data_IF_034540646876
#
_entry.id   IF_034540646876
#
_cell.length_a   1.000
_cell.length_b   1.000
_cell.length_c   1.000
_cell.angle_alpha   90.00
_cell.angle_beta   90.00
_cell.angle_gamma   90.00
#
_symmetry.space_group_name_H-M   'P 1'
#
loop_
_entity.id
_entity.type
_entity.pdbx_description
1 polymer ?
#
# COMPACT_ATOMS: atom_id res chain seq x y z
N UNK A 1 -13.93 1.65 25.40
CA UNK A 1 -12.84 0.80 24.29
C UNK A 1 -13.10 0.85 22.77
N UNK A 2 -13.03 1.99 22.01
CA UNK A 2 -13.69 2.02 20.72
C UNK A 2 -13.97 0.68 19.35
N UNK A 3 -13.10 -0.02 19.90
CA UNK A 3 -13.38 -1.67 19.61
C UNK A 3 -13.69 -2.76 20.45
N UNK A 4 -15.14 -3.32 20.44
CA UNK A 4 -15.69 -4.58 21.51
C UNK A 4 -14.97 -5.38 21.18
N UNK A 5 -15.05 -6.08 20.09
CA UNK A 5 -14.65 -7.08 19.44
C UNK A 5 -13.85 -7.22 17.85
N UNK A 6 -12.52 -7.97 17.92
CA UNK A 6 -12.48 -8.13 16.30
C UNK A 6 -12.36 -9.19 15.53
N UNK A 7 -14.04 -9.62 15.94
CA UNK A 7 -14.55 -10.97 15.32
C UNK A 7 -16.03 -9.90 14.57
N UNK A 8 -16.32 -8.62 14.84
CA UNK A 8 -16.88 -7.88 14.36
C UNK A 8 -16.11 -7.15 13.36
N UNK A 9 -17.16 -6.43 11.97
CA UNK A 9 -16.75 -5.32 11.23
C UNK A 9 -16.78 -4.49 11.77
N UNK A 10 -15.59 -3.80 11.55
CA UNK A 10 -14.95 -1.96 12.11
C UNK A 10 -16.01 -1.50 10.65
N UNK A 11 -16.79 -0.61 10.49
CA UNK A 11 -17.47 -0.05 9.46
C UNK A 11 -16.79 1.47 8.81
N UNK A 12 -16.09 1.74 9.65
CA UNK A 12 -15.57 2.81 9.22
C UNK A 12 -13.92 3.40 10.49
N UNK A 13 -13.06 2.71 10.61
CA UNK A 13 -11.89 3.20 11.41
C UNK A 13 -10.73 2.16 10.79
N UNK A 14 -11.05 1.09 10.46
CA UNK A 14 -9.80 -0.34 10.26
C UNK A 14 -10.24 0.11 8.33
N UNK A 15 -11.46 0.02 8.10
CA UNK A 15 -11.42 -0.14 6.46
C UNK A 15 -10.29 1.07 6.27
N UNK A 16 -11.04 2.55 6.51
CA UNK A 16 -10.05 3.78 6.34
C UNK A 16 -8.32 3.43 6.11
N UNK A 17 -8.28 3.41 7.25
CA UNK A 17 -6.92 2.73 7.81
C UNK A 17 -6.19 2.00 6.27
N UNK A 18 -6.81 0.39 6.75
CA UNK A 18 -6.22 -0.72 5.40
C UNK A 18 -5.74 0.32 4.09
N UNK A 19 -7.20 1.14 3.61
CA UNK A 19 -6.78 1.78 2.06
C UNK A 19 -6.07 2.41 2.21
N UNK A 20 -6.21 3.33 3.22
CA UNK A 20 -4.96 4.52 3.09
C UNK A 20 -3.73 3.93 3.30
N UNK A 21 -3.11 2.85 4.22
CA UNK A 21 -1.87 2.03 3.99
C UNK A 21 -1.64 1.18 2.69
N UNK A 22 -2.48 0.73 1.94
CA UNK A 22 -2.73 -0.12 0.88
C UNK A 22 -2.45 1.00 -0.29
N UNK A 23 -3.09 2.21 -0.13
CA UNK A 23 -2.56 3.60 -1.64
C UNK A 23 -0.60 3.69 -1.33
N UNK A 24 -0.63 4.34 0.01
CA UNK A 24 0.73 4.54 0.10
C UNK A 24 1.82 3.58 -0.04
N UNK A 25 1.01 2.46 0.30
CA UNK A 25 2.39 0.73 0.18
C UNK A 25 2.62 1.15 -1.79
N UNK A 26 1.46 1.19 -2.35
CA UNK A 26 1.55 0.87 -3.89
C UNK A 26 2.27 2.42 -4.55
N UNK A 27 1.89 3.27 -4.10
CA UNK A 27 2.87 4.62 -4.42
C UNK A 27 4.36 4.43 -3.93
N UNK A 28 4.29 3.54 -3.01
CA UNK A 28 5.76 3.48 -2.43
C UNK A 28 6.35 2.24 -3.19
N UNK A 29 6.17 1.43 -3.70
CA UNK A 29 6.39 0.25 -4.77
C UNK A 29 6.57 0.22 -6.39
N UNK A 30 5.53 1.63 -6.58
CA UNK A 30 5.88 2.33 -7.99
C UNK A 30 7.55 3.29 -8.15
N UNK A 31 7.59 2.67 -9.17
CA UNK A 31 9.05 2.99 -9.75
C UNK A 31 9.15 4.05 -10.82
N UNK A 32 9.97 5.54 -10.89
CA UNK A 32 9.44 6.25 -11.62
C UNK A 32 10.01 6.33 -12.70
N UNK A 33 10.31 4.65 -12.79
CA UNK A 33 10.76 4.85 -14.67
C UNK A 33 9.97 3.48 -15.77
N UNK A 34 9.21 3.28 -14.92
CA UNK A 34 8.47 2.39 -15.27
C UNK A 34 7.16 3.07 -16.47
N UNK A 35 6.86 3.58 -17.15
CA UNK A 35 5.67 3.36 -18.12
C UNK A 35 4.49 3.31 -17.57
N UNK A 36 3.85 3.96 -16.89
CA UNK A 36 2.73 3.61 -15.70
C UNK A 36 1.95 2.54 -16.97
N UNK A 37 2.02 1.25 -17.18
CA UNK A 37 0.86 0.66 -17.76
C UNK A 37 -0.34 0.50 -16.79
N UNK A 38 -1.86 0.74 -17.58
CA UNK A 38 -3.07 1.25 -17.14
C UNK A 38 -3.08 0.05 -16.01
N UNK A 39 -2.86 -1.30 -16.12
CA UNK A 39 -2.86 -2.34 -15.31
C UNK A 39 -2.19 -1.84 -13.96
N UNK A 40 -0.86 -0.98 -13.71
CA UNK A 40 -0.12 -0.85 -12.70
C UNK A 40 -0.83 0.70 -11.56
N UNK A 41 -1.44 1.60 -12.50
CA UNK A 41 -2.30 2.64 -12.38
C UNK A 41 -4.00 2.22 -11.96
N UNK A 42 -4.56 1.01 -12.08
CA UNK A 42 -5.60 0.10 -12.08
C UNK A 42 -5.13 -0.09 -10.32
N UNK A 43 -4.21 -0.82 -10.26
CA UNK A 43 -3.86 -1.58 -8.75
C UNK A 43 -3.45 -0.14 -8.20
N UNK A 44 -2.92 0.97 -8.40
CA UNK A 44 -2.50 1.52 -8.04
C UNK A 44 -3.98 2.37 -6.77
N UNK A 45 -4.86 2.46 -7.77
CA UNK A 45 -5.97 3.76 -7.27
C UNK A 45 -7.08 2.65 -6.80
N UNK A 46 -7.89 1.45 -7.71
CA UNK A 46 -8.53 1.18 -7.45
C UNK A 46 -9.03 -0.39 -6.51
N UNK A 47 -7.93 -0.69 -6.38
CA UNK A 47 -7.29 -2.10 -5.47
C UNK A 47 -7.66 -1.27 -4.12
N UNK A 48 -6.67 -0.19 -3.55
CA UNK A 48 -7.25 0.21 -2.28
C UNK A 48 -8.55 0.59 -1.66
N UNK A 49 -9.49 1.15 -2.68
CA UNK A 49 -10.69 1.74 -2.64
C UNK A 49 -11.67 -0.05 -2.60
N UNK A 50 -11.57 -0.60 -3.47
CA UNK A 50 -11.84 -2.08 -3.31
C UNK A 50 -11.51 -2.82 -2.18
N UNK A 51 -10.42 -2.83 -1.50
CA UNK A 51 -10.40 -3.19 0.06
C UNK A 51 -11.18 -2.72 0.91
N UNK A 52 -11.10 -0.79 0.73
CA UNK A 52 -11.75 -0.25 1.50
C UNK A 52 -13.44 -0.77 1.58
N UNK A 53 -14.03 -0.73 0.29
CA UNK A 53 -15.58 -0.94 0.23
C UNK A 53 -15.80 -2.47 0.98
N UNK A 54 -14.82 -3.79 0.99
CA UNK A 54 -15.17 -5.05 0.82
C UNK A 54 -14.78 -5.49 2.34
N UNK A 55 -13.73 -4.16 3.10
CA UNK A 55 -13.52 -4.49 4.35
C UNK A 55 -14.00 -4.27 5.45
N UNK A 56 -15.34 -3.46 4.81
CA UNK A 56 -16.46 -2.99 5.91
C UNK A 56 -17.32 -4.03 6.00
N UNK A 57 -17.44 -4.94 5.13
CA UNK A 57 -18.73 -6.43 5.23
C UNK A 57 -17.12 -7.65 6.15
N UNK A 58 -15.90 -7.41 6.34
CA UNK A 58 -15.24 -8.48 6.81
C UNK A 58 -14.81 -8.47 7.85
N UNK A 59 -14.40 -9.67 8.73
CA UNK A 59 -14.32 -9.13 10.34
C UNK A 59 -13.31 -8.41 10.24
N UNK A 60 -12.85 -7.52 11.19
CA UNK A 60 -12.16 -6.46 11.65
C UNK A 60 -10.60 -6.97 11.42
N UNK A 61 -10.66 -8.13 12.00
CA UNK A 61 -8.86 -8.76 12.24
C UNK A 61 -8.82 -9.09 10.64
N UNK A 62 -9.76 -9.38 9.81
CA UNK A 62 -9.06 -9.27 8.16
C UNK A 62 -8.34 -8.12 7.55
N UNK A 63 -9.33 -6.84 7.45
CA UNK A 63 -8.66 -5.63 7.75
C UNK A 63 -7.58 -4.91 7.97
N UNK A 64 -7.43 -5.47 9.62
CA UNK A 64 -6.38 -4.75 10.21
C UNK A 64 -5.28 -5.83 9.69
N UNK A 65 -5.06 -7.62 9.45
CA UNK A 65 -4.27 -7.90 8.70
C UNK A 65 -3.85 -7.66 7.32
N UNK A 66 -4.68 -7.20 6.83
CA UNK A 66 -4.11 -5.83 5.77
C UNK A 66 -2.98 -4.71 5.77
N UNK A 67 -3.86 -3.98 6.59
CA UNK A 67 -3.63 -2.78 7.08
C UNK A 67 -1.62 -2.72 7.51
N UNK A 68 -1.41 -3.98 8.74
CA UNK A 68 0.02 -4.11 9.31
C UNK A 68 0.71 -4.60 8.33
N UNK A 69 0.26 -5.23 7.05
CA UNK A 69 0.81 -6.44 6.16
C UNK A 69 1.46 -5.12 5.32
N UNK A 70 0.36 -4.53 4.84
CA UNK A 70 0.74 -3.52 3.89
C UNK A 70 2.35 -2.19 4.39
N UNK A 71 2.00 -2.06 5.95
CA UNK A 71 3.02 -1.35 6.72
C UNK A 71 3.95 -1.80 6.88
N UNK A 72 4.76 -3.49 6.90
CA UNK A 72 5.51 -3.75 7.06
C UNK A 72 6.51 -4.08 6.05
N UNK A 73 5.59 -4.30 4.56
CA UNK A 73 6.03 -4.58 3.31
C UNK A 73 6.78 -3.08 2.70
N UNK A 74 6.23 -1.88 3.20
CA UNK A 74 6.45 -0.38 3.08
C UNK A 74 7.79 -0.17 3.77
N UNK A 75 7.72 -0.75 5.53
CA UNK A 75 8.85 -0.35 5.95
C UNK A 75 9.89 -1.54 5.64
N UNK A 76 10.12 -2.50 4.42
CA UNK A 76 10.88 -3.38 4.14
C UNK A 76 11.37 -2.73 3.33
N UNK A 77 10.65 -1.95 1.90
CA UNK A 77 10.64 -1.45 0.57
C UNK A 77 11.40 -0.32 1.30
N UNK A 78 11.16 0.76 1.90
CA UNK A 78 12.27 1.82 2.32
C UNK A 78 13.55 1.13 2.70
N UNK A 79 13.56 0.54 3.50
CA UNK A 79 15.22 0.03 4.00
C UNK A 79 15.73 -0.97 2.91
N UNK A 80 14.97 -1.22 1.82
CA UNK A 80 15.51 -2.24 0.61
C UNK A 80 15.98 -1.31 -0.02
N UNK A 81 14.74 0.05 -0.78
CA UNK A 81 14.77 0.90 -2.15
C UNK A 81 16.34 1.88 -1.51
N UNK A 82 16.72 1.64 -0.64
CA UNK A 82 18.01 3.24 -0.09
C UNK A 82 19.08 2.70 -0.84
N UNK A 83 19.50 1.94 -1.76
CA UNK A 83 20.91 1.54 -2.46
C UNK A 83 20.34 2.05 -4.06
N UNK A 84 19.09 1.68 -4.31
CA UNK A 84 18.58 1.65 -6.20
C UNK A 84 18.21 3.13 -6.19
N UNK A 85 17.68 4.04 -5.41
CA UNK A 85 17.80 5.37 -5.85
C UNK A 85 19.23 5.87 -6.26
N UNK A 86 20.23 5.26 -5.42
CA UNK A 86 21.55 5.91 -5.53
C UNK A 86 22.24 5.48 -7.08
N UNK A 87 21.85 3.94 -7.10
CA UNK A 87 22.26 4.02 -8.82
C UNK A 87 21.89 4.62 -10.09
N UNK A 88 20.52 4.67 -9.58
CA UNK A 88 19.79 5.59 -11.29
C UNK A 88 20.34 7.01 -11.19
N UNK A 89 21.11 7.73 -10.43
CA UNK A 89 21.39 9.00 -10.61
C UNK A 89 23.29 8.90 -10.85
N UNK A 90 23.80 8.08 -10.57
CA UNK A 90 25.12 7.56 -10.91
C UNK A 90 25.08 7.43 -12.41
N UNK A 91 23.87 6.48 -12.72
CA UNK A 91 23.18 6.00 -14.37
C UNK A 91 23.09 7.21 -15.56
N UNK A 92 22.42 8.43 -14.26
CA UNK A 92 22.22 9.49 -15.53
C UNK A 92 23.31 10.46 -16.22
N UNK A 93 25.07 10.24 -16.28
CA UNK A 93 25.57 10.88 -17.16
C UNK A 93 26.32 10.17 -17.85
N UNK A 94 25.82 8.88 -18.16
CA UNK A 94 26.21 8.22 -19.59
C UNK A 94 24.82 7.72 -20.78
N UNK A 95 23.75 8.63 -20.43
CA UNK A 95 22.52 8.14 -20.69
C UNK A 95 22.19 9.60 -21.69
N UNK A 96 23.01 10.46 -22.12
CA UNK A 96 22.88 11.56 -22.56
C UNK A 96 23.79 11.32 -24.54
#
# INVERSE_FOLDING_TARGET
MWIPNLSEADPWILPLFAGLTTYLSSVTMSTPDTKQDATQSMMKYFMPVMIFWWGRSFPAGLTLYWGISNLFQMGQQLMINKPYVRQREDLKPYRS
#
